data_IF_530199258343
#
_entry.id   IF_530199258343
#
_cell.length_a   1.000
_cell.length_b   1.000
_cell.length_c   1.000
_cell.angle_alpha   90.00
_cell.angle_beta   90.00
_cell.angle_gamma   90.00
#
_symmetry.space_group_name_H-M   'P 1'
#
loop_
_entity.id
_entity.type
_entity.pdbx_description
1 polymer ?
#
# COMPACT_ATOMS: atom_id res chain seq x y z
N UNK A 1 -14.35 -9.96 41.02
CA UNK A 1 -13.34 -9.73 40.37
C UNK A 1 -11.67 -9.43 40.24
N UNK A 2 -10.91 -10.41 40.48
CA UNK A 2 -9.73 -10.39 40.83
C UNK A 2 -8.20 -10.59 40.20
N UNK A 3 -8.15 -9.46 39.98
CA UNK A 3 -6.91 -9.24 39.50
C UNK A 3 -5.49 -10.33 40.35
N UNK A 4 -5.07 -11.11 38.98
CA UNK A 4 -4.29 -11.58 39.14
C UNK A 4 -2.65 -11.33 38.65
N UNK A 5 -1.83 -10.86 39.67
CA UNK A 5 -0.83 -9.98 39.68
C UNK A 5 0.24 -11.42 39.37
N UNK A 6 0.91 -11.71 38.20
CA UNK A 6 1.90 -12.72 38.06
C UNK A 6 3.12 -12.18 38.52
N UNK A 7 3.69 -13.34 39.52
CA UNK A 7 4.98 -12.63 40.43
C UNK A 7 6.24 -13.28 39.39
N UNK A 8 7.51 -12.10 39.24
CA UNK A 8 8.75 -12.44 38.80
C UNK A 8 9.04 -14.05 39.33
N UNK A 9 10.14 -14.47 38.53
CA UNK A 9 10.59 -15.54 38.85
C UNK A 9 12.26 -14.62 38.03
N UNK A 10 12.94 -14.25 39.20
CA UNK A 10 14.55 -13.77 38.83
C UNK A 10 15.29 -15.34 38.38
N UNK A 11 15.74 -15.25 36.98
CA UNK A 11 17.09 -16.25 37.05
C UNK A 11 18.12 -15.55 36.37
N UNK A 12 19.14 -15.68 37.59
CA UNK A 12 20.31 -14.86 37.61
C UNK A 12 21.23 -15.56 36.20
N UNK A 13 21.50 -15.36 35.04
CA UNK A 13 22.71 -15.98 34.77
C UNK A 13 23.70 -15.09 34.53
N UNK A 14 24.66 -15.08 35.27
CA UNK A 14 26.22 -14.00 35.21
C UNK A 14 26.81 -14.81 34.07
N UNK A 15 27.24 -14.13 32.29
CA UNK A 15 27.57 -13.99 31.58
C UNK A 15 28.54 -13.11 31.33
N UNK A 16 30.12 -13.19 32.16
CA UNK A 16 30.70 -12.74 31.84
C UNK A 16 30.91 -11.63 30.54
N UNK A 17 31.40 -10.15 31.02
CA UNK A 17 31.45 -8.90 30.48
C UNK A 17 32.77 -9.72 29.42
N UNK A 18 32.72 -9.70 28.35
CA UNK A 18 33.83 -9.70 27.43
C UNK A 18 33.94 -8.41 26.86
N UNK A 19 34.54 -7.57 27.48
CA UNK A 19 35.37 -6.07 26.42
C UNK A 19 35.56 -6.60 25.32
N UNK A 20 33.95 -6.71 24.08
CA UNK A 20 34.46 -7.01 22.71
C UNK A 20 35.53 -5.65 22.83
N UNK A 21 36.63 -5.67 22.10
CA UNK A 21 37.34 -4.54 21.28
C UNK A 21 36.52 -3.37 20.86
N UNK A 22 36.64 -2.24 21.41
CA UNK A 22 36.42 -0.96 20.68
C UNK A 22 37.15 -1.02 19.26
N UNK A 23 36.32 -1.36 18.34
CA UNK A 23 37.12 -1.42 17.03
C UNK A 23 36.97 -0.01 16.73
N UNK A 24 38.40 0.58 16.73
CA UNK A 24 38.49 2.22 16.34
C UNK A 24 37.67 2.17 15.16
N UNK A 25 36.89 2.83 15.09
CA UNK A 25 36.04 3.51 13.77
C UNK A 25 37.06 4.42 13.12
N UNK A 26 37.71 3.37 12.16
CA UNK A 26 38.44 3.94 10.93
C UNK A 26 37.97 5.06 10.39
N UNK A 27 38.40 6.53 10.56
CA UNK A 27 37.71 7.49 9.99
C UNK A 27 37.57 7.15 8.67
N UNK A 28 36.62 6.75 7.67
CA UNK A 28 36.06 6.33 6.69
C UNK A 28 36.06 7.94 6.04
N UNK A 29 36.88 7.91 4.82
CA UNK A 29 37.23 8.81 4.06
C UNK A 29 35.67 9.94 3.84
N UNK A 30 35.47 11.19 3.79
CA UNK A 30 34.07 11.90 3.76
C UNK A 30 33.72 11.50 2.22
N UNK A 31 34.51 10.76 1.49
CA UNK A 31 34.42 10.88 -0.54
C UNK A 31 34.05 9.45 -0.61
N UNK A 32 34.04 8.43 0.78
CA UNK A 32 33.81 6.80 0.03
C UNK A 32 31.85 6.91 0.60
N UNK A 33 31.81 7.97 1.48
CA UNK A 33 30.29 7.77 2.09
C UNK A 33 29.45 8.70 1.03
N UNK A 34 30.04 9.67 0.24
CA UNK A 34 29.57 10.29 -0.79
C UNK A 34 29.22 9.27 -1.93
N UNK A 35 29.89 8.66 -2.38
CA UNK A 35 30.22 7.58 -3.65
C UNK A 35 28.84 6.41 -2.91
N UNK A 36 28.53 5.59 -1.79
CA UNK A 36 27.94 4.90 -1.44
C UNK A 36 26.15 5.51 -1.08
N UNK A 37 26.42 7.01 -1.40
CA UNK A 37 24.95 7.78 -1.11
C UNK A 37 24.10 7.75 -2.90
N UNK A 38 25.16 7.97 -3.65
CA UNK A 38 25.28 8.64 -4.80
C UNK A 38 24.74 7.03 -5.81
N UNK A 39 25.65 5.50 -5.15
CA UNK A 39 25.21 4.64 -5.52
C UNK A 39 23.42 4.10 -5.07
N UNK A 40 22.98 4.47 -3.76
CA UNK A 40 21.65 4.39 -3.31
C UNK A 40 20.62 4.85 -3.90
N UNK A 41 21.12 6.53 -4.27
CA UNK A 41 20.14 6.77 -4.69
C UNK A 41 19.83 7.20 -6.22
N UNK A 42 20.82 6.18 -6.62
CA UNK A 42 20.60 5.13 -8.54
C UNK A 42 19.68 4.42 -8.02
N UNK A 43 19.94 2.98 -7.63
CA UNK A 43 19.30 1.86 -6.45
C UNK A 43 17.79 2.41 -6.27
N UNK A 44 17.18 3.42 -5.50
CA UNK A 44 16.27 3.74 -5.31
C UNK A 44 15.62 3.76 -6.47
N UNK A 45 16.22 5.10 -7.50
CA UNK A 45 15.18 5.75 -8.99
C UNK A 45 14.73 4.33 -9.51
N UNK A 46 15.59 3.32 -9.80
CA UNK A 46 15.74 2.12 -10.34
C UNK A 46 13.92 1.17 -9.67
N UNK A 47 14.19 0.87 -8.63
CA UNK A 47 13.33 0.42 -7.80
C UNK A 47 11.93 1.37 -7.95
N UNK A 48 11.83 3.15 -7.90
CA UNK A 48 10.66 3.42 -8.04
C UNK A 48 9.85 3.45 -9.47
N UNK A 49 10.83 3.15 -10.48
CA UNK A 49 10.47 3.08 -12.02
C UNK A 49 9.96 1.79 -12.22
N UNK A 50 10.39 0.60 -11.63
CA UNK A 50 9.73 -0.90 -11.66
C UNK A 50 8.40 -0.58 -11.14
N UNK A 51 7.89 -0.28 -9.62
CA UNK A 51 6.93 0.18 -9.47
C UNK A 51 6.11 0.76 -10.11
N UNK A 52 6.34 1.73 -10.38
CA UNK A 52 5.32 2.47 -11.33
C UNK A 52 4.76 1.98 -12.59
N UNK A 53 6.12 1.21 -13.22
CA UNK A 53 5.73 -0.02 -14.06
C UNK A 53 4.66 -0.93 -14.00
N UNK A 54 4.89 -1.46 -13.01
CA UNK A 54 4.12 -2.48 -12.13
C UNK A 54 2.55 -2.12 -12.01
N UNK A 55 2.13 -0.74 -12.14
CA UNK A 55 1.21 0.19 -11.16
C UNK A 55 0.55 0.48 -11.95
N UNK A 56 1.42 1.03 -13.50
CA UNK A 56 0.48 1.46 -14.92
C UNK A 56 0.35 0.12 -15.49
N UNK A 57 0.91 -1.08 -15.19
CA UNK A 57 0.15 -2.33 -16.23
C UNK A 57 -0.99 -2.61 -15.51
N UNK A 58 -1.15 -2.31 -14.07
CA UNK A 58 -2.41 -2.80 -12.94
C UNK A 58 -3.29 -2.17 -13.22
N UNK A 59 -3.02 -0.61 -13.61
CA UNK A 59 -4.26 0.36 -14.11
C UNK A 59 -4.41 -0.17 -15.63
N UNK A 60 -3.59 -0.32 -16.53
CA UNK A 60 -3.82 -0.66 -18.13
C UNK A 60 -4.95 -2.08 -17.54
N UNK A 61 -4.46 -2.87 -16.97
CA UNK A 61 -5.12 -4.29 -16.70
C UNK A 61 -6.66 -3.54 -16.64
N UNK A 62 -7.12 -2.83 -15.39
CA UNK A 62 -8.60 -2.30 -14.61
C UNK A 62 -9.10 -2.17 -15.60
N UNK A 63 -8.46 -1.30 -16.77
CA UNK A 63 -9.08 0.19 -17.69
C UNK A 63 -9.45 -1.06 -18.82
N UNK A 64 -9.29 -2.10 -19.25
CA UNK A 64 -8.98 -3.28 -20.29
C UNK A 64 -10.59 -3.82 -19.77
N UNK A 65 -10.23 -4.73 -18.62
CA UNK A 65 -11.35 -5.22 -17.50
C UNK A 65 -12.93 -4.69 -17.75
N UNK A 66 -12.35 -3.44 -17.48
CA UNK A 66 -14.00 -2.51 -17.63
C UNK A 66 -14.03 -2.12 -18.54
N UNK A 67 -13.47 -1.74 -19.79
CA UNK A 67 -14.23 -1.99 -21.14
C UNK A 67 -14.85 -3.25 -21.83
N UNK A 68 -14.20 -4.45 -21.18
CA UNK A 68 -14.61 -5.53 -21.57
C UNK A 68 -16.26 -5.65 -20.80
N UNK A 69 -15.95 -5.09 -19.59
CA UNK A 69 -17.08 -5.24 -18.58
C UNK A 69 -18.30 -4.48 -19.50
N UNK A 70 -18.28 -3.18 -19.76
CA UNK A 70 -18.89 -2.53 -20.35
C UNK A 70 -19.63 -2.97 -21.78
N UNK A 71 -18.65 -3.45 -22.18
CA UNK A 71 -19.35 -4.14 -23.93
C UNK A 71 -19.99 -5.25 -23.51
N UNK A 72 -19.78 -6.05 -22.80
CA UNK A 72 -20.47 -7.21 -22.19
C UNK A 72 -21.78 -6.93 -21.90
N UNK A 73 -21.82 -5.61 -21.10
CA UNK A 73 -22.92 -5.68 -20.16
C UNK A 73 -23.79 -4.21 -21.25
N UNK A 74 -23.00 -4.05 -22.56
CA UNK A 74 -23.87 -3.39 -23.63
C UNK A 74 -24.79 -4.53 -23.99
N UNK A 75 -25.55 -4.95 -23.74
CA UNK A 75 -26.92 -5.76 -24.17
C UNK A 75 -28.11 -4.70 -24.82
N UNK A 76 -28.52 -4.71 -25.75
CA UNK A 76 -29.02 -3.94 -26.68
C UNK A 76 -30.78 -3.21 -25.21
N UNK A 77 -29.86 -2.02 -24.93
CA UNK A 77 -31.24 -1.95 -23.79
C UNK A 77 -31.86 -0.93 -25.05
N UNK A 78 -33.09 -1.22 -25.65
CA UNK A 78 -34.49 0.18 -26.57
C UNK A 78 -34.51 1.02 -24.77
N UNK A 79 -34.20 0.85 -23.66
CA UNK A 79 -34.53 2.02 -22.35
C UNK A 79 -33.32 1.78 -21.55
N UNK A 80 -32.05 2.49 -21.95
CA UNK A 80 -30.81 2.69 -21.22
C UNK A 80 -30.28 2.15 -19.61
N UNK A 81 -29.26 2.18 -20.09
CA UNK A 81 -28.37 1.57 -18.58
C UNK A 81 -28.48 1.16 -17.00
N UNK A 82 -28.29 0.11 -16.51
CA UNK A 82 -28.98 -0.08 -15.11
C UNK A 82 -28.49 0.98 -14.11
N UNK A 83 -27.51 1.83 -14.35
CA UNK A 83 -26.75 2.44 -13.38
C UNK A 83 -27.32 4.04 -13.64
N UNK A 84 -27.83 4.46 -14.80
CA UNK A 84 -28.41 5.33 -15.17
C UNK A 84 -29.99 5.49 -14.31
N UNK A 85 -30.79 4.59 -14.84
CA UNK A 85 -32.34 3.77 -14.12
C UNK A 85 -31.98 4.21 -12.40
N UNK A 86 -31.17 3.43 -12.01
CA UNK A 86 -31.11 3.46 -10.61
C UNK A 86 -30.98 5.14 -10.09
N UNK A 87 -30.37 5.94 -10.41
CA UNK A 87 -29.87 7.13 -10.39
C UNK A 87 -30.89 8.04 -10.34
N UNK A 88 -31.53 7.81 -11.55
CA UNK A 88 -33.04 8.72 -12.21
C UNK A 88 -34.00 8.05 -10.83
N UNK A 89 -34.28 7.25 -10.71
CA UNK A 89 -34.88 6.58 -9.59
C UNK A 89 -35.02 7.39 -7.96
N UNK A 90 -33.69 7.34 -7.81
CA UNK A 90 -32.75 8.08 -7.08
C UNK A 90 -33.54 9.58 -6.72
N UNK A 91 -33.43 10.41 -7.80
CA UNK A 91 -33.46 11.91 -8.11
C UNK A 91 -35.09 11.74 -8.77
N UNK A 92 -36.08 11.08 -9.17
CA UNK A 92 -37.62 11.04 -8.63
C UNK A 92 -37.94 10.63 -7.52
N UNK A 93 -37.42 10.04 -6.46
CA UNK A 93 -37.86 9.64 -5.64
C UNK A 93 -37.48 11.18 -4.39
N UNK A 94 -36.45 11.55 -4.68
CA UNK A 94 -36.26 13.32 -4.24
C UNK A 94 -37.12 14.28 -4.47
N UNK A 95 -37.80 14.39 -5.84
CA UNK A 95 -38.34 15.48 -6.53
C UNK A 95 -39.50 15.31 -6.56
N UNK A 96 -40.50 13.80 -5.85
CA UNK A 96 -41.64 13.61 -5.86
C UNK A 96 -41.80 12.67 -4.42
N UNK A 97 -42.21 13.36 -3.54
CA UNK A 97 -41.54 12.56 -2.26
C UNK A 97 -42.86 11.76 -1.56
N UNK A 98 -44.19 12.12 -2.18
CA UNK A 98 -45.11 11.64 -2.12
C UNK A 98 -45.59 10.01 -2.64
N UNK A 99 -44.76 9.39 -3.77
CA UNK A 99 -45.78 8.61 -4.41
C UNK A 99 -44.56 7.33 -3.90
N UNK A 100 -44.87 7.08 -2.77
CA UNK A 100 -44.59 5.02 -2.42
C UNK A 100 -45.81 4.32 -2.63
#
# INVERSE_FOLDING_TARGET
>A
MKQRRVKDKRFTKDKSFEHENKKVKAHKPKKTKFHELMLRQKQLKKIRLEKNKEIEEKRKKRLYQRKERNISMQKLTSKGQPVMRHRIKLLLKQMCPGNT
#
